data_IF_900785661662
#
_entry.id   IF_900785661662
#
_cell.length_a   1.000
_cell.length_b   1.000
_cell.length_c   1.000
_cell.angle_alpha   90.00
_cell.angle_beta   90.00
_cell.angle_gamma   90.00
#
_symmetry.space_group_name_H-M   'P 1'
#
loop_
_entity.id
_entity.type
_entity.pdbx_description
1 polymer ?
#
# COMPACT_ATOMS: atom_id res chain seq x y z
N UNK A 1 15.97 -2.69 -18.87
CA UNK A 1 14.06 -3.02 -18.71
C UNK A 1 13.57 -2.58 -17.37
N UNK A 2 13.31 -1.96 -16.74
CA UNK A 2 12.93 -2.00 -15.16
C UNK A 2 11.84 -2.66 -15.78
N UNK A 3 11.17 -3.59 -14.78
CA UNK A 3 9.62 -4.72 -14.61
C UNK A 3 8.95 -3.29 -14.16
N UNK A 4 7.67 -3.47 -14.97
CA UNK A 4 6.39 -2.76 -14.25
C UNK A 4 6.01 -2.96 -12.96
N UNK A 5 5.70 -2.22 -12.23
CA UNK A 5 5.57 -2.25 -10.75
C UNK A 5 3.92 -3.09 -10.60
N UNK A 6 3.89 -4.27 -10.09
CA UNK A 6 2.59 -4.80 -9.98
C UNK A 6 2.54 -5.00 -7.70
N UNK A 7 1.70 -4.12 -7.62
CA UNK A 7 0.72 -3.96 -6.54
C UNK A 7 0.89 -5.41 -5.46
N UNK A 8 0.08 -6.34 -5.53
CA UNK A 8 -0.03 -7.25 -5.54
C UNK A 8 1.48 -7.96 -5.04
N UNK A 9 2.15 -8.45 -6.37
CA UNK A 9 4.19 -8.91 -6.27
C UNK A 9 4.52 -8.45 -5.53
N UNK A 10 4.55 -7.21 -5.09
CA UNK A 10 5.58 -6.15 -4.55
C UNK A 10 5.08 -5.92 -3.24
N UNK A 11 3.87 -5.86 -3.07
CA UNK A 11 3.44 -5.99 -1.50
C UNK A 11 3.98 -7.33 -0.83
N UNK A 12 3.65 -8.45 -1.80
CA UNK A 12 3.81 -10.08 -1.41
C UNK A 12 6.00 -9.83 -0.86
N UNK A 13 6.66 -9.47 -1.50
CA UNK A 13 7.70 -9.52 -1.25
C UNK A 13 7.88 -8.20 -0.32
N UNK A 14 7.58 -7.55 -0.09
CA UNK A 14 7.89 -6.69 1.43
C UNK A 14 6.94 -7.10 2.74
N UNK A 15 5.70 -7.74 2.33
CA UNK A 15 5.71 -8.56 3.50
C UNK A 15 6.37 -10.03 3.78
N UNK A 16 6.64 -10.63 2.92
CA UNK A 16 7.55 -12.08 3.59
C UNK A 16 8.90 -11.71 3.80
N UNK A 17 9.44 -10.44 3.26
CA UNK A 17 10.58 -10.81 3.48
C UNK A 17 10.93 -9.78 4.32
N UNK A 18 10.17 -8.89 5.24
CA UNK A 18 10.08 -7.65 5.90
C UNK A 18 9.71 -8.76 7.14
N UNK A 19 8.64 -9.34 7.42
CA UNK A 19 7.73 -10.12 8.79
C UNK A 19 7.55 -11.17 8.68
N UNK A 20 7.23 -11.95 7.66
CA UNK A 20 6.38 -13.44 7.89
C UNK A 20 7.78 -14.48 7.81
N UNK A 21 8.86 -14.44 6.88
CA UNK A 21 9.93 -15.34 6.32
C UNK A 21 10.63 -15.42 7.51
N UNK A 22 11.24 -16.38 8.30
CA UNK A 22 12.19 -16.79 9.39
C UNK A 22 13.37 -15.66 8.68
N UNK A 23 14.61 -14.73 10.08
CA UNK A 23 15.76 -13.92 9.39
C UNK A 23 16.39 -14.88 8.56
N UNK A 24 16.68 -15.92 8.62
CA UNK A 24 17.60 -16.65 7.58
C UNK A 24 17.23 -16.56 6.29
N UNK A 25 15.90 -16.51 6.18
CA UNK A 25 15.06 -17.26 4.99
C UNK A 25 14.77 -15.35 4.00
N UNK A 26 14.77 -14.14 4.73
CA UNK A 26 14.43 -13.24 4.17
C UNK A 26 16.01 -12.64 3.35
N UNK A 27 15.58 -12.11 2.09
CA UNK A 27 16.22 -11.92 1.11
C UNK A 27 16.07 -9.78 0.97
N UNK A 28 17.24 -9.28 1.53
CA UNK A 28 17.17 -7.89 1.21
C UNK A 28 16.73 -7.36 -0.02
N UNK A 29 17.48 -8.24 -1.33
CA UNK A 29 17.20 -7.61 -2.88
C UNK A 29 15.84 -7.75 -2.96
N UNK A 30 14.52 -8.92 -2.55
CA UNK A 30 13.68 -8.88 -2.81
C UNK A 30 12.00 -8.25 -2.02
N UNK A 31 12.96 -7.97 -0.80
CA UNK A 31 12.76 -6.63 0.23
C UNK A 31 12.77 -5.15 -0.37
N UNK A 32 14.13 -5.03 -1.17
CA UNK A 32 14.49 -3.75 -2.04
C UNK A 32 13.81 -3.76 -2.70
N UNK A 33 13.30 -4.38 -3.77
CA UNK A 33 12.51 -4.37 -5.07
C UNK A 33 11.12 -4.35 -4.78
N UNK A 34 10.88 -4.72 -3.88
CA UNK A 34 9.10 -4.65 -3.63
C UNK A 34 8.80 -3.19 -2.82
N UNK A 35 9.96 -3.05 -2.21
CA UNK A 35 9.68 -1.46 -1.30
C UNK A 35 9.39 -0.63 -2.79
N UNK A 36 10.46 -0.34 -3.70
CA UNK A 36 10.80 0.32 -4.84
C UNK A 36 9.41 0.12 -5.77
N UNK A 37 9.30 -1.18 -5.99
CA UNK A 37 7.57 -1.55 -7.02
C UNK A 37 6.38 -1.04 -6.57
N UNK A 38 6.51 -1.23 -5.17
CA UNK A 38 5.71 -0.42 -4.43
C UNK A 38 5.14 1.22 -4.16
N UNK A 39 6.51 1.96 -3.79
CA UNK A 39 6.91 3.12 -4.08
C UNK A 39 6.06 3.58 -5.27
N UNK A 40 6.53 3.03 -6.41
CA UNK A 40 6.27 3.56 -7.44
C UNK A 40 4.68 3.43 -8.03
N UNK A 41 4.28 2.39 -7.18
CA UNK A 41 2.63 2.08 -7.89
C UNK A 41 1.98 3.39 -6.47
N UNK A 42 2.36 3.52 -5.53
CA UNK A 42 1.56 4.31 -4.46
C UNK A 42 2.06 6.02 -5.11
N UNK A 43 3.18 6.22 -5.71
CA UNK A 43 3.01 7.84 -6.43
C UNK A 43 2.09 7.99 -7.71
N UNK A 44 1.91 6.81 -8.63
CA UNK A 44 0.50 6.74 -9.29
C UNK A 44 -0.69 6.67 -8.40
N UNK A 45 -0.87 6.34 -7.46
CA UNK A 45 -1.75 5.92 -6.82
C UNK A 45 -2.05 7.67 -6.35
N UNK A 46 -1.35 8.66 -5.51
CA UNK A 46 -1.23 9.56 -5.74
C UNK A 46 -1.78 10.64 -6.33
N UNK A 47 -1.30 10.72 -7.69
CA UNK A 47 -1.65 11.12 -8.51
C UNK A 47 -2.87 11.16 -9.25
N UNK A 48 -3.50 9.31 -9.38
CA UNK A 48 -4.57 9.48 -9.46
C UNK A 48 -6.04 10.16 -8.70
N UNK A 49 -5.46 10.27 -7.39
CA UNK A 49 -6.25 11.13 -6.60
C UNK A 49 -6.31 12.84 -6.81
N UNK A 50 -5.94 13.28 -7.65
CA UNK A 50 -5.92 15.07 -8.18
C UNK A 50 -7.08 15.47 -7.79
N UNK A 51 -7.78 14.86 -9.15
CA UNK A 51 -9.28 15.58 -9.12
C UNK A 51 -10.22 14.61 -8.02
N UNK A 52 -10.53 13.81 -7.97
CA UNK A 52 -11.20 13.05 -6.86
C UNK A 52 -11.24 12.57 -5.41
N UNK A 53 -11.27 12.54 -4.62
CA UNK A 53 -11.20 11.86 -3.40
C UNK A 53 -11.35 10.77 -3.20
N UNK A 54 -11.84 9.65 -4.47
CA UNK A 54 -12.15 8.21 -4.06
C UNK A 54 -11.22 8.15 -5.68
N UNK A 55 -10.86 6.45 -5.60
CA UNK A 55 -10.30 5.86 -6.78
C UNK A 55 -11.84 5.61 -7.81
N UNK A 56 -13.03 5.42 -7.01
CA UNK A 56 -14.25 5.30 -7.28
C UNK A 56 -15.00 6.88 -7.93
N UNK A 57 -14.66 7.55 -7.90
CA UNK A 57 -14.80 9.09 -8.27
C UNK A 57 -15.31 10.21 -7.21
N UNK A 58 -16.69 10.74 -7.30
CA UNK A 58 -16.71 11.57 -5.91
C UNK A 58 -17.40 10.66 -4.52
N UNK A 59 -17.47 9.50 -4.77
CA UNK A 59 -17.72 8.63 -3.21
C UNK A 59 -17.41 7.75 -3.35
N UNK A 60 -16.84 7.41 -1.96
CA UNK A 60 -16.75 5.96 -1.91
C UNK A 60 -17.06 4.19 -2.83
N UNK A 61 -16.01 3.64 -3.26
CA UNK A 61 -17.25 2.60 -3.82
C UNK A 61 -16.03 1.15 -4.14
N UNK A 62 -16.27 0.71 -4.90
CA UNK A 62 -15.39 -0.78 -5.64
C UNK A 62 -14.02 -0.65 -5.67
N UNK A 63 -13.78 0.80 -6.50
CA UNK A 63 -12.67 0.75 -6.96
C UNK A 63 -11.55 1.47 -5.12
N UNK A 64 -12.22 1.99 -4.40
CA UNK A 64 -11.48 1.95 -3.72
C UNK A 64 -10.61 0.59 -2.56
N UNK A 65 -11.55 -0.07 -2.27
CA UNK A 65 -11.56 -1.09 -1.63
C UNK A 65 -10.09 -2.37 -2.16
N UNK A 66 -9.58 -2.68 -3.55
CA UNK A 66 -8.36 -3.44 -3.24
C UNK A 66 -7.25 -2.69 -2.93
N UNK A 67 -7.36 -1.22 -3.22
CA UNK A 67 -5.52 -1.13 -2.73
C UNK A 67 -5.71 -0.01 -1.33
N UNK A 68 -7.14 -0.22 -1.07
CA UNK A 68 -7.44 0.38 0.60
C UNK A 68 -6.44 -0.90 1.34
N UNK A 69 -6.69 -1.57 1.34
CA UNK A 69 -6.21 -3.20 1.65
C UNK A 69 -4.66 -2.87 1.86
N UNK A 70 -4.02 -2.75 0.66
CA UNK A 70 -2.38 -2.28 0.49
C UNK A 70 -1.89 -1.51 0.77
N UNK A 71 -2.71 -0.20 1.28
CA UNK A 71 -2.76 0.88 1.79
C UNK A 71 -1.76 1.24 3.19
N UNK A 72 -2.72 0.05 3.66
CA UNK A 72 -2.78 -0.03 4.91
C UNK A 72 -1.55 -0.54 5.55
N UNK A 73 -0.89 -2.01 4.50
CA UNK A 73 0.10 -2.12 4.95
C UNK A 73 1.40 -1.79 4.35
N UNK A 74 1.60 -0.50 3.35
CA UNK A 74 2.22 0.38 3.10
C UNK A 74 2.59 1.18 4.29
N UNK A 75 1.61 1.95 4.75
CA UNK A 75 1.64 2.80 5.71
C UNK A 75 2.14 2.24 7.16
N UNK A 76 1.98 0.65 7.56
CA UNK A 76 2.34 0.59 8.88
C UNK A 76 3.69 -0.10 8.85
N UNK A 77 4.17 -0.71 7.42
CA UNK A 77 5.64 -1.30 7.45
C UNK A 77 6.43 0.08 7.97
N UNK A 78 7.44 -0.85 9.22
CA UNK A 78 8.65 0.07 9.36
C UNK A 78 9.51 -0.06 8.15
N UNK A 79 9.18 1.16 7.50
CA UNK A 79 10.34 1.77 6.07
C UNK A 79 10.24 2.99 5.90
N UNK A 80 11.45 3.49 5.17
CA UNK A 80 11.27 5.16 5.09
C UNK A 80 10.40 4.72 3.81
N UNK A 81 9.56 6.26 3.60
CA UNK A 81 8.41 6.46 2.47
C UNK A 81 8.45 8.01 1.99
N UNK A 82 8.51 8.23 0.91
CA UNK A 82 8.16 9.59 0.41
C UNK A 82 6.48 10.18 1.41
N UNK A 83 6.65 11.36 1.23
CA UNK A 83 5.13 11.53 1.72
C UNK A 83 4.60 11.98 0.21
N UNK A 84 3.25 11.34 0.04
CA UNK A 84 2.10 11.55 -0.93
C UNK A 84 0.81 11.87 -0.40
N UNK A 85 0.76 13.37 -0.30
CA UNK A 85 -0.60 13.68 0.27
C UNK A 85 -1.23 13.32 0.33
N UNK A 86 -2.22 13.43 -1.36
CA UNK A 86 -3.28 13.07 -1.55
C UNK A 86 -3.79 11.33 -1.21
N UNK A 87 -2.78 10.34 -1.21
CA UNK A 87 -3.02 9.23 -0.75
C UNK A 87 -3.31 8.91 0.38
N UNK A 88 -2.26 10.30 1.79
CA UNK A 88 -2.06 10.00 2.97
C UNK A 88 -3.47 10.56 3.27
N UNK A 89 -4.28 11.17 2.90
CA UNK A 89 -5.69 11.94 3.07
C UNK A 89 -6.51 10.91 2.49
N UNK A 90 -6.45 9.99 1.66
CA UNK A 90 -7.57 9.18 1.15
C UNK A 90 -7.43 7.81 2.43
N UNK A 91 -6.20 7.94 2.26
CA UNK A 91 -5.88 6.39 3.58
C UNK A 91 -6.70 7.14 5.30
N UNK A 92 -6.18 8.19 5.17
CA UNK A 92 -7.46 9.22 6.18
C UNK A 92 -8.91 8.75 5.89
N UNK A 93 -9.21 8.93 5.06
CA UNK A 93 -10.75 9.15 4.97
C UNK A 93 -11.14 7.47 5.20
N UNK A 94 -10.53 6.61 4.48
CA UNK A 94 -10.69 4.77 4.85
C UNK A 94 -10.85 5.11 6.11
N UNK A 95 -9.82 5.13 7.48
CA UNK A 95 -9.84 5.12 8.45
C UNK A 95 -11.18 5.54 9.54
N UNK A 96 -11.39 6.26 8.92
CA UNK A 96 -12.81 6.98 9.48
C UNK A 96 -13.96 5.86 9.25
N UNK A 97 -13.97 5.24 8.52
CA UNK A 97 -14.75 3.62 8.16
C UNK A 97 -14.64 2.52 9.34
N UNK A 98 -15.96 2.10 9.79
CA UNK A 98 -15.88 1.33 10.85
C UNK A 98 -15.68 -0.25 10.15
N UNK A 99 -16.07 -0.40 8.81
CA UNK A 99 -15.73 -1.57 8.02
C UNK A 99 -14.41 -1.55 8.15
N UNK A 100 -13.89 -0.76 7.46
CA UNK A 100 -12.21 -0.67 7.28
C UNK A 100 -11.15 -0.82 8.35
N UNK A 101 -11.52 -0.20 9.84
CA UNK A 101 -11.06 -0.29 10.91
C UNK A 101 -11.04 -2.18 11.10
N UNK A 102 -12.33 -2.62 11.44
CA UNK A 102 -12.62 -3.95 11.58
C UNK A 102 -12.09 -4.86 10.92
N UNK A 103 -12.08 -4.36 9.29
CA UNK A 103 -11.88 -6.00 8.26
C UNK A 103 -10.40 -5.76 8.38
N UNK A 104 -9.58 -4.49 7.67
CA UNK A 104 -8.26 -4.66 7.23
C UNK A 104 -7.46 -3.75 8.49
N UNK A 105 -7.94 -2.97 9.29
CA UNK A 105 -6.74 -2.66 10.11
C UNK A 105 -6.72 -3.43 11.22
N UNK A 106 -5.98 -4.74 11.26
CA UNK A 106 -5.68 -5.92 12.23
C UNK A 106 -3.66 -6.02 11.88
N UNK A 107 -3.33 -6.51 13.26
CA UNK A 107 -2.37 -6.23 13.13
C UNK A 107 -1.15 -7.76 11.94
N UNK A 108 -0.35 -7.39 11.36
CA UNK A 108 0.85 -7.45 10.18
C UNK A 108 1.40 -8.57 10.48
N UNK A 109 0.97 -10.21 10.75
CA UNK A 109 1.25 -11.30 10.52
C UNK A 109 2.02 -11.59 9.65
#
# INVERSE_FOLDING_TARGET
>A
MQARPSVAGDFRDVMMHLIRLPAKQRDPAKLKHGIEGLECSMRIADAGLADQPWFSGADFGIGDIPLGCYAYGWLQFPIERPSLPRLEDWYHRLQQRTAYRAAVMTPLT
#
